data_IF_633112317030
#
_entry.id   IF_633112317030
#
_cell.length_a   1.000
_cell.length_b   1.000
_cell.length_c   1.000
_cell.angle_alpha   90.00
_cell.angle_beta   90.00
_cell.angle_gamma   90.00
#
_symmetry.space_group_name_H-M   'P 1'
#
loop_
_entity.id
_entity.type
_entity.pdbx_description
1 polymer ?
#
# COMPACT_ATOMS: atom_id res chain seq x y z
N UNK A 1 -8.68 2.37 0.62
CA UNK A 1 -9.61 1.50 0.81
C UNK A 1 -9.87 0.72 -0.09
N UNK A 2 -10.02 -0.42 -0.77
CA UNK A 2 -11.03 -1.07 -1.45
C UNK A 2 -12.23 -1.24 -1.62
N UNK A 3 -12.57 -0.99 -2.54
CA UNK A 3 -14.29 -1.45 -2.84
C UNK A 3 -15.01 -3.14 -2.74
N UNK A 4 -14.77 -3.26 -1.62
CA UNK A 4 -14.77 -4.47 -0.69
C UNK A 4 -16.17 -5.57 -1.46
N UNK A 5 -17.35 -4.74 -1.87
CA UNK A 5 -18.49 -5.25 -2.32
C UNK A 5 -18.29 -5.68 -4.06
N UNK A 6 -17.62 -4.52 -4.30
CA UNK A 6 -16.61 -5.15 -5.80
C UNK A 6 -15.84 -6.01 -6.17
N UNK A 7 -15.45 -6.41 -5.22
CA UNK A 7 -14.27 -7.65 -5.50
C UNK A 7 -15.02 -8.87 -4.81
N UNK A 8 -16.42 -8.81 -3.92
CA UNK A 8 -16.97 -10.00 -4.32
C UNK A 8 -17.92 -10.44 -5.14
N UNK A 9 -18.14 -9.56 -5.54
CA UNK A 9 -18.98 -9.19 -7.07
C UNK A 9 -18.42 -9.78 -7.99
N UNK A 10 -17.32 -9.08 -8.00
CA UNK A 10 -16.19 -9.31 -9.03
C UNK A 10 -15.43 -10.63 -9.56
N UNK A 11 -15.10 -11.65 -7.81
CA UNK A 11 -14.94 -12.67 -7.58
C UNK A 11 -14.97 -13.66 -8.39
N UNK A 12 -16.43 -14.22 -8.58
CA UNK A 12 -16.50 -15.40 -9.87
C UNK A 12 -16.45 -15.01 -11.13
N UNK A 13 -16.25 -13.97 -11.98
CA UNK A 13 -15.93 -13.06 -12.91
C UNK A 13 -14.12 -13.51 -13.00
N UNK A 14 -13.92 -12.84 -12.22
CA UNK A 14 -12.44 -12.92 -12.43
C UNK A 14 -11.73 -14.58 -12.25
N UNK A 15 -12.53 -15.61 -11.43
CA UNK A 15 -12.20 -17.05 -11.16
C UNK A 15 -12.71 -17.95 -12.91
N UNK A 16 -13.70 -17.45 -13.37
CA UNK A 16 -13.79 -17.97 -14.87
C UNK A 16 -12.48 -17.56 -15.78
N UNK A 17 -12.61 -16.58 -15.81
CA UNK A 17 -11.35 -15.67 -16.76
C UNK A 17 -9.72 -16.49 -16.40
N UNK A 18 -9.67 -16.73 -15.05
CA UNK A 18 -8.33 -17.18 -14.71
C UNK A 18 -8.11 -19.04 -14.86
N UNK A 19 -9.61 -19.54 -14.98
CA UNK A 19 -9.67 -20.95 -15.54
C UNK A 19 -9.68 -21.17 -17.15
N UNK A 20 -9.24 -19.90 -18.10
CA UNK A 20 -9.09 -19.93 -18.89
C UNK A 20 -10.59 -19.95 -20.15
N UNK A 21 -11.81 -19.35 -19.23
CA UNK A 21 -13.06 -19.23 -19.98
C UNK A 21 -13.28 -18.16 -20.94
N UNK A 22 -13.66 -18.74 -22.30
CA UNK A 22 -13.95 -17.32 -23.40
C UNK A 22 -14.92 -16.91 -22.97
N UNK A 23 -14.54 -15.33 -22.41
CA UNK A 23 -15.80 -14.03 -22.00
C UNK A 23 -15.66 -13.33 -22.89
N UNK A 24 -16.91 -12.40 -23.32
CA UNK A 24 -16.29 -11.68 -24.55
C UNK A 24 -15.84 -10.19 -23.58
N UNK A 25 -14.93 -9.75 -24.57
CA UNK A 25 -14.49 -8.28 -23.80
C UNK A 25 -15.60 -7.28 -23.18
N UNK A 26 -16.64 -7.15 -24.13
CA UNK A 26 -17.57 -6.13 -23.83
C UNK A 26 -18.75 -6.85 -22.59
N UNK A 27 -18.58 -7.87 -22.81
CA UNK A 27 -19.55 -8.42 -21.44
C UNK A 27 -18.70 -8.28 -20.07
N UNK A 28 -17.56 -8.47 -19.85
CA UNK A 28 -16.61 -8.00 -18.90
C UNK A 28 -17.02 -6.88 -18.97
N UNK A 29 -16.40 -5.43 -19.21
CA UNK A 29 -16.50 -4.44 -19.26
C UNK A 29 -17.51 -3.99 -18.44
N UNK A 30 -18.96 -4.17 -19.07
CA UNK A 30 -20.57 -3.86 -18.52
C UNK A 30 -20.48 -4.71 -17.36
N UNK A 31 -19.92 -5.81 -16.77
CA UNK A 31 -20.25 -6.51 -15.71
C UNK A 31 -19.22 -4.93 -14.58
N UNK A 32 -18.20 -5.15 -14.79
CA UNK A 32 -17.65 -4.55 -13.83
C UNK A 32 -17.78 -3.01 -13.78
N UNK A 33 -18.68 -2.19 -14.78
CA UNK A 33 -19.42 -0.85 -14.63
C UNK A 33 -20.42 -1.29 -13.86
N UNK A 34 -21.29 -2.18 -13.83
CA UNK A 34 -22.78 -2.73 -13.32
C UNK A 34 -22.35 -2.82 -11.73
N UNK A 35 -21.43 -3.32 -11.26
CA UNK A 35 -20.42 -3.47 -9.98
C UNK A 35 -19.99 -2.37 -9.32
N UNK A 36 -19.29 -1.72 -10.11
CA UNK A 36 -18.59 -0.25 -9.52
C UNK A 36 -19.60 0.71 -8.44
N UNK A 37 -18.70 1.14 -7.61
CA UNK A 37 -19.63 1.91 -6.72
C UNK A 37 -19.87 2.79 -7.04
N UNK A 38 -21.28 3.49 -7.09
CA UNK A 38 -21.45 5.07 -7.21
C UNK A 38 -20.91 6.43 -6.29
N UNK A 39 -20.20 6.06 -5.43
CA UNK A 39 -19.51 6.42 -4.53
C UNK A 39 -17.99 6.53 -4.62
N UNK A 40 -17.36 6.90 -4.18
CA UNK A 40 -15.56 7.01 -4.79
C UNK A 40 -14.81 6.62 -3.63
N UNK A 41 -14.40 5.61 -3.89
CA UNK A 41 -13.09 4.95 -3.28
C UNK A 41 -11.92 5.23 -3.30
N UNK A 42 -11.30 5.79 -2.29
CA UNK A 42 -9.76 6.12 -2.55
C UNK A 42 -9.00 5.06 -1.76
N UNK A 43 -7.99 4.22 -2.56
CA UNK A 43 -6.88 3.53 -1.92
C UNK A 43 -5.63 4.00 -0.97
N UNK A 44 -5.22 5.19 -2.05
CA UNK A 44 -3.59 5.55 -2.36
C UNK A 44 -4.32 7.07 -1.94
N UNK A 45 -3.79 8.01 -1.07
CA UNK A 45 -3.22 9.32 -0.41
C UNK A 45 -1.59 9.71 -0.76
N UNK A 46 -0.86 9.29 -1.83
CA UNK A 46 0.35 9.96 -1.42
C UNK A 46 0.72 10.80 -1.02
N UNK A 47 0.78 11.23 0.09
CA UNK A 47 1.07 12.55 0.57
C UNK A 47 2.71 13.42 0.34
N UNK A 48 3.46 12.74 -0.30
CA UNK A 48 5.00 12.97 -0.73
C UNK A 48 5.54 12.12 -1.60
N UNK A 49 6.06 12.86 -2.67
CA UNK A 49 6.76 11.85 -3.44
C UNK A 49 8.43 12.05 -3.11
N UNK A 50 8.83 12.65 -2.22
CA UNK A 50 9.89 12.89 -2.00
C UNK A 50 10.80 11.96 -1.44
N UNK A 51 11.81 11.08 -1.62
CA UNK A 51 12.95 10.31 -1.21
C UNK A 51 14.06 10.12 -1.25
N UNK A 52 14.77 10.08 -0.25
CA UNK A 52 16.42 10.09 -0.40
C UNK A 52 16.69 8.85 -0.34
N UNK A 53 16.34 7.84 -0.58
CA UNK A 53 17.03 6.78 -1.55
C UNK A 53 16.75 6.77 -2.38
N UNK A 54 17.86 5.14 -3.02
CA UNK A 54 17.84 5.00 -4.57
C UNK A 54 17.87 3.53 -4.42
N UNK A 55 16.89 3.23 -4.07
CA UNK A 55 16.57 1.63 -4.15
C UNK A 55 16.64 0.51 -5.88
N UNK A 56 17.34 -0.32 -5.81
CA UNK A 56 17.49 -0.67 -7.30
C UNK A 56 15.97 -0.83 -8.13
N UNK A 57 14.89 -1.41 -7.14
CA UNK A 57 14.05 -1.74 -7.56
C UNK A 57 13.12 -0.95 -7.74
N UNK A 58 13.35 0.43 -7.34
CA UNK A 58 12.16 1.74 -7.63
C UNK A 58 12.30 2.83 -8.85
N UNK A 59 11.30 2.35 -9.53
CA UNK A 59 10.75 3.00 -10.62
C UNK A 59 11.28 4.70 -10.36
N UNK A 60 11.23 5.37 -9.24
CA UNK A 60 11.48 6.99 -8.92
C UNK A 60 12.66 7.00 -8.93
N UNK A 61 13.83 6.07 -8.61
CA UNK A 61 15.31 6.17 -8.66
C UNK A 61 15.77 6.56 -10.17
N UNK A 62 14.49 5.51 -11.62
CA UNK A 62 15.21 5.88 -12.53
C UNK A 62 14.77 6.36 -13.77
N UNK A 63 13.29 6.15 -13.54
CA UNK A 63 11.78 6.42 -14.63
C UNK A 63 11.28 7.74 -13.88
N UNK A 64 11.05 8.42 -12.72
CA UNK A 64 10.03 9.09 -12.67
C UNK A 64 10.93 10.33 -12.83
N UNK A 65 10.27 11.17 -13.45
CA UNK A 65 10.01 12.50 -14.24
C UNK A 65 9.43 13.81 -13.22
N UNK A 66 8.52 13.20 -12.61
CA UNK A 66 7.50 14.69 -12.10
C UNK A 66 8.22 15.20 -11.08
N UNK A 67 8.15 16.36 -10.82
CA UNK A 67 8.96 17.17 -9.49
C UNK A 67 8.55 16.87 -8.53
N UNK A 68 9.35 16.91 -7.38
CA UNK A 68 9.39 16.48 -5.93
C UNK A 68 8.30 17.30 -5.23
N UNK A 69 7.25 16.64 -4.60
CA UNK A 69 6.30 17.71 -4.16
C UNK A 69 5.86 16.80 -2.93
N UNK A 70 4.96 18.14 -2.47
CA UNK A 70 4.70 17.31 -0.78
C UNK A 70 3.24 17.84 -0.76
N UNK A 71 1.93 17.13 -0.51
CA UNK A 71 0.83 17.77 -0.43
C UNK A 71 0.63 18.46 0.91
N UNK A 72 0.06 19.08 0.35
CA UNK A 72 -0.30 20.50 1.60
C UNK A 72 -1.13 20.05 2.42
N UNK A 73 -1.67 20.32 3.58
CA UNK A 73 -2.93 20.07 4.53
C UNK A 73 -4.15 20.19 4.31
N UNK A 74 -4.56 21.62 3.40
CA UNK A 74 -5.76 21.53 2.91
C UNK A 74 -6.16 21.00 1.95
N UNK A 75 -5.58 20.66 1.07
CA UNK A 75 -5.22 19.36 -0.20
C UNK A 75 -5.58 17.95 0.76
N UNK A 76 -5.09 17.65 1.81
CA UNK A 76 -5.47 16.51 2.06
C UNK A 76 -6.81 16.69 3.13
N UNK A 77 -7.18 17.29 3.74
CA UNK A 77 -8.23 17.74 4.28
C UNK A 77 -9.93 17.36 3.16
N UNK A 78 -9.37 18.20 2.41
CA UNK A 78 -10.21 18.24 1.25
C UNK A 78 -10.59 17.00 0.93
N UNK A 79 -9.78 16.02 0.60
CA UNK A 79 -9.83 14.51 0.28
C UNK A 79 -10.61 14.00 1.70
N UNK A 80 -9.67 13.69 2.56
CA UNK A 80 -10.23 13.21 3.74
C UNK A 80 -11.85 13.19 4.07
N UNK A 81 -12.07 14.58 3.77
CA UNK A 81 -13.73 14.88 4.10
C UNK A 81 -14.93 14.30 3.11
N UNK A 82 -14.82 14.21 1.95
CA UNK A 82 -15.18 13.12 1.38
C UNK A 82 -14.96 11.70 1.31
N UNK A 83 -14.49 10.95 2.47
CA UNK A 83 -14.78 9.37 2.27
C UNK A 83 -15.35 9.24 3.47
N UNK A 84 -15.57 7.76 3.02
CA UNK A 84 -16.33 7.42 4.48
C UNK A 84 -16.30 5.65 4.99
N UNK A 85 -15.97 5.33 6.21
CA UNK A 85 -15.18 4.04 6.06
C UNK A 85 -16.36 3.21 5.91
N UNK A 86 -16.22 1.98 5.64
CA UNK A 86 -16.83 0.96 5.71
C UNK A 86 -17.71 0.28 7.56
N UNK A 87 -18.79 0.40 7.59
CA UNK A 87 -19.32 -0.36 8.78
C UNK A 87 -18.74 -2.19 9.15
N UNK A 88 -18.56 -1.77 10.76
CA UNK A 88 -17.97 -3.51 10.86
C UNK A 88 -18.69 -4.66 10.87
N UNK A 89 -20.28 -4.10 9.99
CA UNK A 89 -20.62 -5.53 9.47
C UNK A 89 -20.54 -5.64 8.02
N UNK A 90 -20.20 -4.21 6.99
CA UNK A 90 -19.34 -4.69 5.93
C UNK A 90 -18.20 -5.32 5.90
N UNK A 91 -17.11 -5.30 7.11
CA UNK A 91 -15.89 -5.99 7.32
C UNK A 91 -16.59 -7.61 7.51
N UNK A 92 -17.50 -7.46 8.46
CA UNK A 92 -17.45 -9.12 8.99
C UNK A 92 -17.90 -9.81 7.53
N UNK A 93 -18.73 -9.28 6.91
CA UNK A 93 -18.98 -9.86 5.58
C UNK A 93 -17.89 -9.99 4.81
N UNK A 94 -16.81 -9.13 4.64
CA UNK A 94 -15.72 -9.20 3.91
C UNK A 94 -14.46 -10.45 4.51
N UNK A 95 -14.55 -10.28 5.60
CA UNK A 95 -13.99 -11.68 6.39
C UNK A 95 -14.13 -13.13 5.92
N UNK A 96 -15.73 -12.61 6.29
CA UNK A 96 -16.22 -14.27 5.94
C UNK A 96 -16.43 -14.73 4.93
N UNK A 97 -16.44 -13.98 3.47
CA UNK A 97 -16.08 -13.93 2.01
C UNK A 97 -14.58 -14.63 1.97
N UNK A 98 -13.50 -13.86 2.36
CA UNK A 98 -12.01 -14.27 2.74
C UNK A 98 -11.57 -15.63 3.14
N UNK A 99 -12.07 -15.87 4.26
CA UNK A 99 -12.23 -16.95 4.77
C UNK A 99 -12.77 -18.22 4.15
N UNK A 100 -14.13 -18.08 3.77
CA UNK A 100 -15.01 -19.07 2.69
C UNK A 100 -14.18 -19.26 1.36
N UNK A 101 -13.77 -18.29 0.23
CA UNK A 101 -13.46 -18.25 -0.98
C UNK A 101 -12.00 -18.25 -0.65
N UNK A 102 -11.10 -17.88 -0.28
CA UNK A 102 -9.58 -17.72 -0.23
C UNK A 102 -9.44 -18.78 0.49
N UNK A 103 -9.71 -19.61 2.04
CA UNK A 103 -9.07 -20.41 2.88
C UNK A 103 -7.76 -19.67 3.45
N UNK A 104 -7.90 -18.31 3.83
CA UNK A 104 -6.74 -17.68 4.41
C UNK A 104 -7.58 -17.28 5.92
N UNK A 105 -7.21 -17.74 6.94
CA UNK A 105 -7.21 -17.21 8.14
C UNK A 105 -7.19 -16.01 8.63
N UNK A 106 -8.03 -15.39 9.29
CA UNK A 106 -7.67 -13.52 10.10
C UNK A 106 -6.42 -13.57 10.92
N UNK A 107 -6.06 -14.50 11.27
CA UNK A 107 -4.59 -14.97 12.12
C UNK A 107 -3.93 -15.30 11.45
N UNK A 108 -3.75 -15.47 9.98
CA UNK A 108 -2.28 -15.82 9.25
C UNK A 108 -1.38 -14.88 9.30
N UNK A 109 0.15 -14.96 9.54
CA UNK A 109 0.99 -13.86 9.21
C UNK A 109 1.71 -14.49 7.69
N UNK A 110 0.75 -13.70 6.70
CA UNK A 110 1.06 -13.87 4.93
C UNK A 110 1.60 -12.88 4.82
N UNK A 111 1.75 -12.86 3.37
CA UNK A 111 1.37 -11.80 2.42
C UNK A 111 -0.04 -11.66 1.95
N UNK A 112 -0.74 -12.99 1.92
CA UNK A 112 -2.16 -13.04 1.47
C UNK A 112 -3.27 -12.49 2.78
N UNK A 113 -2.95 -12.67 3.84
CA UNK A 113 -3.50 -12.06 4.65
C UNK A 113 -3.04 -10.14 5.09
N UNK A 114 -1.84 -9.76 4.71
CA UNK A 114 -1.82 -8.13 4.53
C UNK A 114 -2.82 -7.95 3.41
N UNK A 115 -2.93 -8.52 2.19
CA UNK A 115 -3.38 -7.60 0.91
C UNK A 115 -4.85 -8.66 1.52
N UNK A 116 -5.64 -9.23 1.88
CA UNK A 116 -6.61 -9.20 2.18
C UNK A 116 -7.46 -8.77 3.63
N UNK A 117 -7.11 -8.58 4.66
CA UNK A 117 -7.66 -8.21 5.70
C UNK A 117 -6.95 -6.83 6.29
N UNK A 118 -6.02 -6.29 6.03
CA UNK A 118 -5.63 -5.39 6.21
C UNK A 118 -5.17 -3.99 4.73
N UNK A 119 -5.32 -4.33 3.41
CA UNK A 119 -5.33 -3.71 2.76
C UNK A 119 -6.15 -2.82 2.48
N UNK A 120 -7.37 -3.65 2.47
CA UNK A 120 -8.79 -3.52 1.79
C UNK A 120 -9.21 -1.97 3.01
N UNK A 121 -8.99 -2.16 4.11
CA UNK A 121 -9.49 -1.29 4.71
C UNK A 121 -8.84 0.19 5.27
N UNK A 122 -7.32 0.31 5.26
CA UNK A 122 -6.35 0.69 5.10
C UNK A 122 -6.88 2.03 4.05
N UNK A 123 -6.58 3.48 4.27
CA UNK A 123 -6.04 4.81 3.66
C UNK A 123 -4.30 4.40 3.34
N UNK A 124 -3.87 4.17 2.27
CA UNK A 124 -2.15 4.38 2.17
C UNK A 124 -1.67 5.48 1.82
N UNK A 125 -0.98 6.16 2.59
CA UNK A 125 -0.17 7.19 2.57
C UNK A 125 1.12 7.11 2.38
N UNK A 126 2.02 6.53 1.48
CA UNK A 126 2.83 6.79 0.76
C UNK A 126 2.24 6.24 -1.06
N UNK A 127 2.98 7.02 -1.94
CA UNK A 127 3.53 6.51 -3.05
C UNK A 127 4.69 6.17 -3.28
N UNK A 128 4.97 6.71 -4.23
CA UNK A 128 6.63 6.58 -4.70
C UNK A 128 7.28 7.50 -4.11
N UNK A 129 7.11 8.39 -2.89
CA UNK A 129 8.68 8.98 -2.21
C UNK A 129 8.19 7.98 -0.16
N UNK A 130 8.73 8.33 0.11
CA UNK A 130 9.18 8.06 1.87
C UNK A 130 8.31 8.97 2.97
N UNK A 131 7.27 8.42 3.24
CA UNK A 131 5.88 8.99 4.16
C UNK A 131 6.85 9.69 5.46
N UNK A 132 8.07 8.99 5.74
CA UNK A 132 8.61 9.34 6.87
C UNK A 132 9.63 10.90 6.56
N UNK A 133 9.38 11.73 5.58
CA UNK A 133 10.08 12.52 5.29
C UNK A 133 8.65 14.01 4.85
N UNK A 134 7.60 13.26 5.11
CA UNK A 134 6.43 14.36 5.42
C UNK A 134 6.50 14.86 6.83
N UNK A 135 6.35 16.33 7.35
CA UNK A 135 6.64 16.43 8.54
C UNK A 135 5.17 16.80 9.02
N UNK A 136 4.23 16.97 8.22
CA UNK A 136 2.68 16.71 8.22
C UNK A 136 1.95 15.17 8.90
N UNK A 137 3.30 13.86 8.96
CA UNK A 137 2.38 12.76 8.66
C UNK A 137 1.39 12.39 9.75
N UNK A 138 2.01 12.83 10.88
CA UNK A 138 1.50 13.14 12.36
C UNK A 138 -0.10 13.09 12.34
N UNK A 139 -0.52 14.47 12.06
CA UNK A 139 -1.58 15.48 11.79
C UNK A 139 -2.18 14.59 10.93
N UNK A 140 -1.69 14.26 9.71
CA UNK A 140 -2.51 13.46 8.61
C UNK A 140 -3.26 12.38 9.08
N UNK A 141 -2.37 11.21 9.91
CA UNK A 141 -2.84 9.98 10.43
C UNK A 141 -4.03 10.48 11.44
N UNK A 142 -3.95 11.79 12.39
CA UNK A 142 -4.61 11.94 13.40
C UNK A 142 -5.78 12.82 12.76
N UNK A 143 -6.19 13.01 11.33
CA UNK A 143 -7.31 13.35 10.57
C UNK A 143 -7.82 12.02 10.27
N UNK A 144 -7.50 10.90 9.78
CA UNK A 144 -8.07 9.70 9.96
C UNK A 144 -8.59 9.45 10.75
N UNK A 145 -7.78 8.52 11.90
CA UNK A 145 -7.87 8.47 13.23
C UNK A 145 -9.45 8.97 13.73
N UNK A 146 -9.56 10.33 13.58
CA UNK A 146 -10.71 10.81 13.69
C UNK A 146 -12.20 10.67 12.93
N UNK A 147 -11.89 10.49 12.24
CA UNK A 147 -12.72 9.87 10.75
C UNK A 147 -13.05 8.16 10.86
N UNK A 148 -12.22 8.04 11.83
CA UNK A 148 -12.54 6.31 11.87
C UNK A 148 -12.14 5.42 10.42
N UNK A 149 -11.30 6.24 9.71
CA UNK A 149 -10.67 5.63 8.67
C UNK A 149 -8.87 5.06 9.57
N UNK A 150 -9.24 3.60 9.10
CA UNK A 150 -7.72 3.44 9.66
C UNK A 150 -6.28 3.87 8.48
N UNK A 151 -5.56 3.61 8.88
CA UNK A 151 -4.25 4.33 8.36
C UNK A 151 -2.91 3.31 7.67
N UNK A 152 -2.36 3.40 6.74
CA UNK A 152 -1.23 2.55 6.57
C UNK A 152 0.24 3.00 5.98
N UNK A 153 1.56 3.05 6.24
CA UNK A 153 2.25 3.49 4.97
C UNK A 153 3.24 2.35 5.23
N UNK A 154 4.07 2.33 4.05
CA UNK A 154 5.34 1.45 4.34
C UNK A 154 6.29 2.81 3.76
N UNK A 155 7.28 2.21 4.72
CA UNK A 155 8.93 3.24 4.49
C UNK A 155 10.12 2.78 5.11
N UNK A 156 11.19 3.31 4.48
CA UNK A 156 12.35 2.91 4.36
C UNK A 156 13.03 3.28 5.87
N UNK A 157 12.82 2.07 7.13
CA UNK A 157 12.89 2.42 8.31
C UNK A 157 14.94 3.48 8.68
N UNK A 158 15.37 3.62 8.03
CA UNK A 158 16.70 4.70 8.13
C UNK A 158 16.48 5.99 8.48
N UNK A 159 15.27 6.21 7.72
CA UNK A 159 14.38 7.72 8.07
C UNK A 159 13.34 7.87 9.47
N UNK A 160 13.58 6.78 10.07
CA UNK A 160 13.30 6.78 11.02
C UNK A 160 13.63 7.83 12.29
N UNK A 161 12.71 8.88 12.58
CA UNK A 161 12.42 9.97 13.64
C UNK A 161 11.75 9.28 14.79
N UNK A 162 12.25 9.12 15.41
CA UNK A 162 11.45 8.17 16.81
C UNK A 162 11.04 9.11 17.41
N UNK A 163 10.62 10.15 17.96
CA UNK A 163 10.02 11.08 18.71
C UNK A 163 8.34 11.40 17.38
N UNK A 164 8.84 11.68 16.15
CA UNK A 164 7.96 11.47 15.23
C UNK A 164 7.05 10.84 14.83
N UNK A 165 7.87 9.66 15.26
CA UNK A 165 7.28 8.06 15.02
C UNK A 165 6.07 7.64 16.23
N UNK A 166 7.01 8.62 17.49
CA UNK A 166 5.85 7.98 18.59
C UNK A 166 4.59 9.09 18.71
N UNK A 167 4.54 10.18 18.02
CA UNK A 167 3.81 10.80 17.93
C UNK A 167 2.85 10.62 16.77
N UNK A 168 3.01 9.58 15.48
CA UNK A 168 2.27 9.27 14.92
C UNK A 168 1.14 7.61 15.65
N UNK A 169 1.90 7.55 16.11
CA UNK A 169 1.36 6.10 17.34
C UNK A 169 0.39 6.71 18.47
N UNK A 170 0.78 7.97 19.00
CA UNK A 170 -0.49 8.11 19.77
C UNK A 170 -1.65 9.01 18.91
N UNK A 171 -1.11 9.32 17.72
CA UNK A 171 -2.38 9.88 16.98
C UNK A 171 -3.27 8.71 16.44
N UNK A 172 -2.81 7.59 16.41
CA UNK A 172 -3.91 6.71 16.03
C UNK A 172 -3.49 5.84 14.71
N UNK A 173 -2.41 6.07 14.43
CA UNK A 173 -1.04 5.12 12.94
C UNK A 173 -1.68 3.80 13.72
N UNK A 174 -2.36 2.90 12.84
CA UNK A 174 -2.73 1.94 12.66
C UNK A 174 -1.63 0.84 12.23
N UNK A 175 -1.09 1.23 11.01
CA UNK A 175 -0.23 0.60 10.63
C UNK A 175 0.96 0.53 10.18
N UNK A 176 2.32 0.49 10.42
CA UNK A 176 3.53 0.87 9.81
C UNK A 176 4.14 -0.23 9.57
N UNK A 177 4.65 0.21 7.96
CA UNK A 177 5.56 -1.57 7.35
C UNK A 177 6.91 -1.24 7.12
N UNK A 178 7.50 -1.56 7.78
CA UNK A 178 9.36 -1.15 7.32
C UNK A 178 9.90 -2.26 6.64
N UNK A 179 10.56 -1.86 5.50
CA UNK A 179 11.10 -2.81 4.44
C UNK A 179 12.61 -2.85 4.87
N UNK A 180 13.04 -4.01 4.97
CA UNK A 180 14.28 -4.47 5.03
C UNK A 180 14.81 -5.77 4.03
N UNK A 181 15.59 -5.55 3.09
CA UNK A 181 15.99 -6.15 2.16
C UNK A 181 16.93 -7.38 2.46
N UNK A 182 17.87 -6.97 3.35
CA UNK A 182 18.62 -7.79 3.80
C UNK A 182 19.12 -7.09 5.09
N UNK A 183 19.66 -8.61 5.90
CA UNK A 183 20.31 -8.29 7.14
C UNK A 183 21.75 -7.89 7.33
N UNK A 184 22.20 -7.51 5.91
CA UNK A 184 23.70 -7.29 5.93
C UNK A 184 24.04 -6.04 5.13
N UNK A 185 24.62 -5.30 6.34
CA UNK A 185 24.37 -3.84 5.98
C UNK A 185 25.74 -3.23 4.91
N UNK A 186 25.84 -4.21 4.39
CA UNK A 186 26.69 -3.82 2.77
C UNK A 186 25.87 -4.19 1.84
N UNK A 187 24.96 -4.94 1.68
CA UNK A 187 23.84 -5.76 0.84
C UNK A 187 22.75 -4.84 0.82
N UNK A 188 22.39 -4.53 2.02
CA UNK A 188 21.18 -3.38 2.29
C UNK A 188 21.58 -1.64 1.86
N UNK A 189 22.29 -1.73 1.64
CA UNK A 189 22.91 -0.51 1.19
C UNK A 189 22.96 -0.29 0.06
N UNK A 190 23.58 -1.44 -1.11
CA UNK A 190 23.49 -1.41 -2.31
C UNK A 190 22.49 -2.01 -2.60
N UNK A 191 21.62 -2.43 -2.12
CA UNK A 191 20.13 -2.56 -2.63
C UNK A 191 18.99 -1.00 -2.17
N UNK A 192 19.21 -0.57 -1.61
CA UNK A 192 18.47 0.38 -0.73
C UNK A 192 19.19 1.68 -0.96
N UNK A 193 20.27 2.21 -1.10
CA UNK A 193 21.82 2.76 -1.32
C UNK A 193 22.15 3.97 0.15
N UNK A 194 22.78 4.60 -0.42
CA UNK A 194 23.87 4.71 0.83
C UNK A 194 23.20 4.79 2.53
N UNK A 195 22.15 5.75 2.01
CA UNK A 195 21.37 6.44 3.08
C UNK A 195 20.71 5.26 3.95
N UNK A 196 20.72 4.17 3.67
CA UNK A 196 20.07 2.71 4.24
C UNK A 196 21.20 1.97 5.03
N UNK A 197 20.71 1.56 6.38
CA UNK A 197 21.73 0.98 7.42
C UNK A 197 20.67 -0.35 7.81
N UNK A 198 21.18 -1.81 8.01
CA UNK A 198 20.20 -2.56 8.60
C UNK A 198 20.46 -2.40 10.31
N UNK A 199 21.77 -1.74 10.25
CA UNK A 199 21.84 -2.30 11.76
C UNK A 199 21.21 -1.19 13.32
N UNK A 200 21.22 0.04 11.93
CA UNK A 200 21.01 1.19 12.74
C UNK A 200 19.31 0.90 12.61
N UNK A 201 18.53 0.75 11.72
CA UNK A 201 17.45 0.47 11.24
C UNK A 201 16.43 -0.41 12.51
N UNK A 202 17.36 -1.56 12.49
CA UNK A 202 17.02 -2.62 13.63
C UNK A 202 17.12 -2.41 14.78
N UNK A 203 18.07 -1.67 15.45
CA UNK A 203 17.90 -0.36 16.65
C UNK A 203 16.94 -0.07 17.29
N UNK A 204 16.59 1.42 15.56
CA UNK A 204 15.45 1.86 15.65
C UNK A 204 13.92 1.33 16.05
N UNK A 205 13.72 0.30 14.76
CA UNK A 205 12.65 -0.61 15.30
C UNK A 205 12.69 -1.29 16.27
N UNK A 206 13.45 -1.68 17.11
CA UNK A 206 13.47 -2.48 18.48
C UNK A 206 13.51 -1.63 19.32
N UNK A 207 13.88 0.06 19.44
CA UNK A 207 13.44 0.64 20.46
C UNK A 207 11.59 1.17 20.48
N UNK A 208 11.49 1.56 19.56
CA UNK A 208 9.50 1.47 18.55
C UNK A 208 8.89 0.08 19.07
N UNK A 209 9.06 -1.09 19.22
CA UNK A 209 8.69 -1.92 19.31
C UNK A 209 8.52 -1.80 21.37
N UNK A 210 10.02 -1.68 22.01
CA UNK A 210 9.59 -1.18 23.10
C UNK A 210 8.59 -0.42 23.70
N UNK A 211 8.96 0.91 23.16
CA UNK A 211 8.09 1.66 23.29
C UNK A 211 6.69 1.52 23.54
N UNK A 212 6.38 1.14 22.16
CA UNK A 212 5.00 1.27 21.40
C UNK A 212 3.74 0.04 22.96
N UNK A 213 4.85 -1.21 23.17
CA UNK A 213 4.47 -2.01 24.23
C UNK A 213 4.22 -1.51 25.24
N UNK A 214 4.87 -0.54 25.85
CA UNK A 214 5.03 0.28 27.17
C UNK A 214 3.98 1.08 27.38
N UNK A 215 3.53 1.73 26.06
CA UNK A 215 2.56 2.67 25.99
C UNK A 215 1.20 2.12 25.66
N UNK A 216 1.26 0.72 25.28
CA UNK A 216 0.09 -0.02 25.12
C UNK A 216 -0.58 0.58 23.54
N UNK A 217 0.47 1.28 22.34
CA UNK A 217 -0.24 1.70 21.58
C UNK A 217 -1.13 0.99 20.48
N UNK A 218 -1.69 1.00 20.10
CA UNK A 218 -2.72 -0.21 18.84
C UNK A 218 -1.89 -0.13 17.78
N UNK A 219 -0.91 0.55 17.11
CA UNK A 219 -0.15 0.36 16.25
C UNK A 219 0.45 -1.33 15.61
N UNK A 220 -0.13 -1.33 14.61
CA UNK A 220 1.00 -2.68 13.70
C UNK A 220 2.02 -2.62 13.65
N UNK A 221 3.58 -3.11 13.95
CA UNK A 221 4.31 -2.82 12.94
C UNK A 221 4.53 -3.91 12.32
N UNK A 222 4.62 -3.76 10.90
CA UNK A 222 4.88 -4.74 10.00
C UNK A 222 7.13 -4.61 9.40
N UNK A 223 7.19 -6.01 9.47
CA UNK A 223 8.42 -6.27 8.67
C UNK A 223 8.73 -6.49 7.30
N UNK A 224 8.45 -6.31 6.47
CA UNK A 224 8.99 -6.91 4.87
C UNK A 224 10.29 -7.00 4.76
N UNK A 225 11.00 -8.29 3.92
CA UNK A 225 11.80 -8.22 3.05
C UNK A 225 11.53 -8.81 1.48
N UNK A 226 11.39 -7.72 0.51
CA UNK A 226 10.99 -8.16 -1.13
C UNK A 226 11.54 -9.47 -1.62
N UNK A 227 11.03 -10.22 -2.06
CA UNK A 227 11.92 -11.24 -2.82
C UNK A 227 12.52 -11.01 -3.95
N UNK A 228 13.52 -10.75 -3.79
CA UNK A 228 14.34 -10.42 -5.01
C UNK A 228 15.38 -11.06 -6.19
N UNK A 229 14.21 -12.61 -5.73
CA UNK A 229 15.54 -13.89 -6.37
C UNK A 229 16.93 -14.17 -5.87
N UNK A 230 17.32 -13.02 -4.84
CA UNK A 230 18.47 -13.26 -4.73
C UNK A 230 19.14 -14.70 -4.15
N UNK A 231 20.61 -15.06 -4.44
CA UNK A 231 21.19 -16.49 -3.36
C UNK A 231 21.11 -16.30 -2.17
N UNK A 232 20.83 -16.73 -1.20
CA UNK A 232 20.51 -16.36 0.31
C UNK A 232 19.58 -16.07 0.93
N UNK A 233 18.71 -15.26 0.16
CA UNK A 233 18.18 -14.22 0.42
C UNK A 233 16.84 -15.33 1.80
N UNK A 234 16.46 -16.41 1.16
CA UNK A 234 15.47 -17.02 1.97
C UNK A 234 16.19 -17.32 3.37
N UNK A 235 17.53 -17.80 3.32
CA UNK A 235 18.38 -17.53 4.55
C UNK A 235 18.20 -16.65 5.51
N UNK A 236 18.68 -15.38 4.94
CA UNK A 236 18.54 -13.82 5.39
C UNK A 236 16.87 -13.65 5.92
N UNK A 237 16.23 -13.62 4.88
CA UNK A 237 14.63 -13.88 5.68
C UNK A 237 14.31 -14.66 6.74
N UNK A 238 15.03 -16.05 6.90
CA UNK A 238 14.78 -17.19 8.08
C UNK A 238 15.06 -16.38 9.58
N UNK A 239 16.31 -15.31 9.46
CA UNK A 239 17.16 -14.73 10.32
C UNK A 239 16.97 -13.41 10.72
N UNK A 240 15.96 -12.72 9.54
CA UNK A 240 15.33 -11.47 9.75
C UNK A 240 14.08 -12.15 10.37
N UNK A 241 13.30 -12.91 10.44
CA UNK A 241 11.96 -13.55 11.25
C UNK A 241 12.23 -13.93 12.66
N UNK A 242 14.01 -14.34 12.77
CA UNK A 242 13.89 -15.71 14.02
C UNK A 242 14.08 -13.93 15.21
N UNK A 243 15.00 -13.28 14.40
CA UNK A 243 15.17 -11.52 15.11
C UNK A 243 14.10 -10.95 15.64
N UNK A 244 12.94 -11.35 15.07
CA UNK A 244 11.34 -10.91 15.72
C UNK A 244 10.67 -11.94 16.62
N UNK A 245 10.80 -12.55 16.44
CA UNK A 245 10.65 -14.21 17.25
C UNK A 245 10.07 -13.71 18.79
N UNK A 246 9.03 -13.60 19.00
CA UNK A 246 8.13 -13.15 20.29
C UNK A 246 8.27 -12.18 20.36
N UNK A 247 8.42 -11.01 19.39
CA UNK A 247 7.83 -9.43 19.51
C UNK A 247 6.43 -9.47 19.00
N UNK A 248 5.66 -8.50 19.22
CA UNK A 248 4.62 -7.97 18.19
C UNK A 248 4.63 -7.01 17.64
N UNK A 249 5.04 -8.08 16.61
CA UNK A 249 5.17 -7.83 14.80
C UNK A 249 4.64 -8.77 13.77
N UNK A 250 4.32 -8.19 12.71
CA UNK A 250 4.28 -8.89 12.02
C UNK A 250 5.25 -8.99 10.36
N UNK A 251 5.81 -10.66 10.71
CA UNK A 251 6.84 -10.25 9.24
C UNK A 251 6.44 -11.49 8.37
N UNK A 252 6.46 -10.54 7.18
CA UNK A 252 6.47 -11.62 6.31
C UNK A 252 7.68 -11.64 4.94
N UNK A 253 7.97 -12.21 3.95
CA UNK A 253 8.45 -11.90 2.65
C UNK A 253 7.13 -11.93 1.43
N UNK A 254 7.47 -9.98 0.79
CA UNK A 254 6.72 -10.21 -0.10
C UNK A 254 6.97 -10.29 -1.09
N UNK A 255 6.45 -11.24 -1.87
CA UNK A 255 6.62 -11.46 -3.41
C UNK A 255 7.08 -10.11 -4.57
N UNK A 256 7.96 -10.48 -5.20
CA UNK A 256 8.15 -9.78 -6.02
C UNK A 256 6.98 -9.04 -7.01
N UNK A 257 6.77 -7.89 -7.45
CA UNK A 257 6.05 -7.04 -8.35
C UNK A 257 6.72 -7.05 -9.34
N UNK A 258 6.55 -8.00 -10.57
CA UNK A 258 7.40 -7.87 -12.02
C UNK A 258 7.13 -6.58 -13.04
N UNK A 259 6.01 -5.76 -12.71
CA UNK A 259 5.58 -4.95 -13.77
C UNK A 259 6.72 -3.84 -13.65
N UNK A 260 7.42 -3.07 -13.01
CA UNK A 260 8.03 -2.38 -13.31
C UNK A 260 9.87 -3.04 -13.72
N UNK A 261 10.04 -4.13 -12.95
CA UNK A 261 11.06 -4.32 -13.42
C UNK A 261 11.37 -5.11 -14.85
N UNK A 262 12.14 -4.41 -15.75
CA UNK A 262 12.83 -4.63 -17.04
C UNK A 262 13.82 -5.99 -16.68
N UNK A 263 13.39 -6.71 -16.45
CA UNK A 263 14.40 -8.05 -16.51
C UNK A 263 14.07 -8.59 -17.62
N UNK A 264 15.28 -8.65 -18.18
CA UNK A 264 15.86 -9.57 -19.02
C UNK A 264 15.23 -11.38 -19.48
N UNK A 265 15.32 -11.48 -18.26
CA UNK A 265 14.59 -12.86 -17.87
C UNK A 265 13.34 -12.94 -17.28
N UNK A 266 12.75 -12.68 -18.77
CA UNK A 266 10.95 -12.95 -18.63
C UNK A 266 10.86 -14.38 -18.12
N UNK A 267 10.97 -14.96 -17.00
CA UNK A 267 10.61 -16.49 -16.91
C UNK A 267 8.80 -16.34 -17.35
N UNK A 268 8.52 -16.99 -18.69
CA UNK A 268 6.94 -17.26 -18.73
C UNK A 268 6.61 -17.62 -17.58
N UNK A 269 6.27 -18.12 -16.64
CA UNK A 269 5.76 -18.71 -15.84
C UNK A 269 5.29 -18.09 -14.85
N UNK A 270 5.05 -16.69 -14.73
CA UNK A 270 3.78 -16.40 -13.35
C UNK A 270 2.68 -15.68 -13.39
N UNK A 271 2.90 -14.33 -14.38
CA UNK A 271 1.88 -13.53 -14.53
C UNK A 271 1.00 -13.76 -15.40
N UNK A 272 -0.08 -14.65 -15.30
CA UNK A 272 -1.04 -14.53 -15.58
C UNK A 272 -1.93 -12.99 -15.86
N UNK A 273 -1.02 -12.50 -16.67
CA UNK A 273 -1.46 -11.13 -17.66
C UNK A 273 -3.77 -11.18 -17.53
N UNK A 274 -3.83 -10.51 -16.42
CA UNK A 274 -5.42 -10.97 -16.06
C UNK A 274 -5.22 -9.33 -17.83
N UNK A 275 -6.75 -10.52 -18.87
CA UNK A 275 -7.01 -9.38 -19.73
C UNK A 275 -7.59 -7.77 -19.17
N UNK A 276 -7.74 -8.15 -18.03
CA UNK A 276 -7.95 -6.22 -17.31
C UNK A 276 -7.67 -6.60 -16.56
N UNK A 277 -7.72 -5.17 -15.63
CA UNK A 277 -7.48 -4.81 -14.22
C UNK A 277 -8.26 -4.09 -13.88
N UNK A 278 -8.79 -4.68 -12.51
CA UNK A 278 -9.75 -4.17 -11.87
C UNK A 278 -9.79 -2.85 -10.89
N UNK A 279 -8.42 -2.43 -10.64
CA UNK A 279 -8.10 -0.94 -10.05
C UNK A 279 -8.94 -0.20 -10.45
N UNK A 280 -9.20 0.60 -11.53
CA UNK A 280 -9.96 1.39 -11.97
C UNK A 280 -11.42 1.19 -11.87
N UNK A 281 -11.72 0.37 -11.54
CA UNK A 281 -13.49 0.46 -11.14
C UNK A 281 -13.87 0.01 -9.52
N UNK A 282 -12.48 -0.02 -8.97
CA UNK A 282 -12.62 -0.29 -7.07
C UNK A 282 -11.92 0.97 -6.51
N UNK A 283 -11.03 1.66 -7.43
CA UNK A 283 -10.35 2.89 -6.18
C UNK A 283 -9.80 3.57 -6.88
N UNK A 284 -9.36 4.76 -6.18
CA UNK A 284 -8.94 6.07 -6.91
C UNK A 284 -7.57 6.17 -5.92
N UNK A 285 -6.36 6.79 -6.54
CA UNK A 285 -4.82 7.26 -6.37
C UNK A 285 -4.97 9.23 -6.53
N UNK A 286 -4.68 9.39 -5.20
CA UNK A 286 -4.75 11.26 -5.27
C UNK A 286 -3.39 11.46 -5.03
N UNK A 287 -2.54 11.89 -5.82
CA UNK A 287 -1.23 12.46 -6.34
C UNK A 287 -0.82 13.86 -4.99
N UNK A 288 0.43 13.52 -4.49
CA UNK A 288 1.27 14.57 -3.93
C UNK A 288 0.31 15.85 -4.17
N UNK A 289 0.50 16.21 -5.71
CA UNK A 289 -0.49 17.40 -6.50
C UNK A 289 -1.41 17.59 -6.60
N UNK A 290 -2.78 16.99 -5.68
CA UNK A 290 -4.18 16.74 -5.64
C UNK A 290 -4.63 16.27 -6.76
N UNK A 291 -3.60 15.74 -8.07
CA UNK A 291 -3.99 14.74 -9.26
C UNK A 291 -4.72 13.96 -8.42
N UNK A 292 -6.13 13.26 -9.20
CA UNK A 292 -6.32 11.81 -9.27
C UNK A 292 -5.94 11.10 -10.31
N UNK A 293 -5.34 10.32 -10.47
CA UNK A 293 -4.66 9.43 -11.29
C UNK A 293 -5.60 7.69 -10.62
N UNK A 294 -5.31 7.56 -12.41
CA UNK A 294 -5.96 5.48 -12.46
C UNK A 294 -5.35 5.00 -11.55
N UNK A 295 -3.84 4.75 -11.13
CA UNK A 295 -3.62 4.19 -10.32
C UNK A 295 -2.63 4.56 -9.95
N UNK A 296 -1.86 3.64 -8.66
CA UNK A 296 -0.45 4.09 -7.78
C UNK A 296 0.49 3.96 -8.86
N UNK A 297 0.42 3.29 -10.04
CA UNK A 297 1.46 2.58 -10.90
C UNK A 297 1.81 3.59 -11.72
N UNK A 298 0.86 4.43 -12.03
CA UNK A 298 1.16 5.74 -12.85
C UNK A 298 2.11 6.57 -12.53
N UNK A 299 2.90 6.49 -12.03
CA UNK A 299 4.29 7.47 -10.96
C UNK A 299 4.52 8.62 -11.89
N UNK A 300 4.41 9.19 -13.10
CA UNK A 300 4.46 10.20 -13.98
C UNK A 300 3.11 11.22 -14.08
N UNK A 301 2.11 10.26 -13.32
CA UNK A 301 0.96 10.91 -13.64
C UNK A 301 0.55 11.23 -14.84
N UNK A 302 0.41 9.60 -15.99
CA UNK A 302 0.43 10.18 -17.64
C UNK A 302 -1.10 9.94 -17.51
N UNK A 303 -1.68 9.69 -16.92
CA UNK A 303 -3.46 9.72 -16.93
C UNK A 303 -4.14 10.22 -15.82
N UNK A 304 -4.23 11.33 -15.92
CA UNK A 304 -4.63 12.56 -14.93
C UNK A 304 -6.72 12.36 -15.37
N UNK A 305 -7.58 11.96 -14.16
CA UNK A 305 -8.75 11.91 -14.17
C UNK A 305 -9.37 13.26 -14.01
N UNK A 306 -8.52 13.65 -12.93
CA UNK A 306 -9.06 14.71 -12.21
C UNK A 306 -8.24 16.17 -11.35
N UNK A 307 -9.02 16.40 -10.79
CA UNK A 307 -7.73 17.54 -9.45
C UNK A 307 -8.78 17.49 -8.39
N UNK A 308 -8.45 17.45 -7.48
CA UNK A 308 -9.15 17.23 -5.94
C UNK A 308 -8.97 18.53 -5.20
N UNK A 309 -8.44 19.46 -5.88
CA UNK A 309 -8.31 20.49 -5.07
C UNK A 309 -9.22 21.75 -6.07
N UNK A 310 -9.82 21.22 -6.85
CA UNK A 310 -10.87 22.02 -7.78
C UNK A 310 -12.34 21.00 -8.18
N UNK A 311 -12.67 19.86 -7.85
CA UNK A 311 -13.64 19.26 -8.17
C UNK A 311 -13.67 18.47 -7.33
N UNK A 312 -14.86 17.74 -6.82
CA UNK A 312 -15.23 17.03 -5.66
C UNK A 312 -14.66 15.28 -6.21
N UNK A 313 -14.53 14.50 -5.30
CA UNK A 313 -14.31 13.18 -5.60
C UNK A 313 -15.34 12.49 -6.52
N UNK A 314 -16.40 12.85 -5.66
CA UNK A 314 -17.23 12.05 -6.72
C UNK A 314 -17.88 12.77 -8.20
N UNK A 315 -17.35 13.72 -8.67
CA UNK A 315 -17.48 14.20 -9.87
C UNK A 315 -16.23 14.04 -10.64
N UNK A 316 -15.36 13.78 -10.33
CA UNK A 316 -14.40 13.28 -10.67
C UNK A 316 -14.28 11.19 -10.93
N UNK A 317 -14.77 11.14 -9.72
CA UNK A 317 -15.15 9.19 -10.41
C UNK A 317 -16.35 8.80 -11.28
N UNK A 318 -17.05 9.92 -11.24
CA UNK A 318 -18.57 9.78 -12.41
C UNK A 318 -18.09 10.62 -13.49
N UNK A 319 -17.20 11.73 -13.65
CA UNK A 319 -16.46 11.92 -14.85
C UNK A 319 -16.21 11.03 -16.18
N UNK A 320 -16.34 12.10 -17.44
CA UNK A 320 -16.43 11.27 -18.51
C UNK A 320 -14.90 10.26 -18.57
N UNK A 321 -13.71 11.13 -17.71
CA UNK A 321 -12.49 10.72 -18.06
C UNK A 321 -12.63 9.27 -17.58
N UNK A 322 -13.42 8.52 -16.31
CA UNK A 322 -13.45 7.53 -15.09
C UNK A 322 -14.12 6.84 -15.94
N UNK A 323 -15.02 7.14 -16.74
CA UNK A 323 -16.11 6.03 -17.61
C UNK A 323 -15.86 6.30 -18.67
#
# INVERSE_FOLDING_TARGET
MFDIHFYMKVHDLKYKLMKGDSIDRQDVINSLEEFRSKKPIVYNIETTNACNMKCEMCPRTTMMTRPIEHMDMDTFKTVVDQLEPFSDNEWIEWENFVEKKYDISRFDMSENHFFLYIIPKVIVLHGYGDPLLDEDMAERVGLLNYRKIPSYFSCNPANIKIDKTIEMFKNGLDYIKYSIESIDDIRHKKIRGKASNFTDSYGKILKLIDIKNKHLYKTTIIITMLNLNKQSQNEEFAKLKNAFKDMDVYVYMKSQDQQWYQNENKGTDSIHWLEFCQFPWSSMTIKSNGESAICVEDFNNEIILGDSRKESLCDIWNGEKYT
#
